data_IF_932093600422
#
_entry.id   IF_932093600422
#
_cell.length_a   1.000
_cell.length_b   1.000
_cell.length_c   1.000
_cell.angle_alpha   90.00
_cell.angle_beta   90.00
_cell.angle_gamma   90.00
#
_symmetry.space_group_name_H-M   'P 1'
#
loop_
_entity.id
_entity.type
_entity.pdbx_description
1 polymer ?
#
# COMPACT_ATOMS: atom_id res chain seq x y z
N UNK A 1 11.63 7.86 17.05
CA UNK A 1 12.31 9.92 17.18
C UNK A 1 11.61 10.96 16.73
N UNK A 2 11.68 11.72 17.31
CA UNK A 2 11.45 13.13 16.88
C UNK A 2 12.34 14.20 16.84
N UNK A 3 12.15 14.89 15.87
CA UNK A 3 13.08 16.03 15.15
C UNK A 3 12.51 17.15 15.31
N UNK A 4 12.78 18.60 15.40
CA UNK A 4 12.01 19.44 15.40
C UNK A 4 13.30 20.61 15.01
N UNK A 5 13.01 21.54 13.91
CA UNK A 5 13.50 22.46 13.07
C UNK A 5 13.13 24.00 13.35
N UNK A 6 13.39 24.80 13.83
CA UNK A 6 13.10 26.62 13.59
C UNK A 6 14.13 27.61 13.61
N UNK A 7 14.11 27.67 12.28
CA UNK A 7 15.26 28.50 11.72
C UNK A 7 16.81 27.81 12.07
N UNK A 8 17.47 28.11 12.75
CA UNK A 8 18.75 27.91 13.06
C UNK A 8 18.75 26.54 14.16
N UNK A 9 17.82 26.76 15.16
CA UNK A 9 17.37 25.72 16.19
C UNK A 9 16.66 24.44 15.87
N UNK A 10 17.70 23.55 16.12
CA UNK A 10 17.46 22.03 15.91
C UNK A 10 17.57 21.18 17.01
N UNK A 11 16.27 20.51 17.10
CA UNK A 11 16.39 19.12 18.60
C UNK A 11 15.69 18.42 18.31
N UNK A 12 16.29 17.43 18.89
CA UNK A 12 16.06 15.64 18.54
C UNK A 12 15.55 15.05 20.22
N UNK A 13 14.48 14.35 20.00
CA UNK A 13 14.06 13.30 21.04
C UNK A 13 13.99 12.07 20.88
N UNK A 14 14.72 11.05 21.20
CA UNK A 14 14.08 9.76 21.28
C UNK A 14 13.20 9.42 21.86
N UNK A 15 12.13 8.46 21.82
CA UNK A 15 11.10 8.69 22.60
C UNK A 15 10.90 7.72 23.61
N UNK A 16 10.88 7.65 24.75
CA UNK A 16 10.62 6.80 26.39
C UNK A 16 9.46 7.31 26.65
N UNK A 17 8.68 7.65 26.21
CA UNK A 17 7.79 7.93 26.32
C UNK A 17 6.49 8.38 25.21
N UNK A 18 5.11 8.40 24.93
CA UNK A 18 4.49 8.56 24.42
C UNK A 18 4.62 10.47 24.10
N UNK A 19 5.07 11.43 24.53
CA UNK A 19 4.90 12.47 24.96
C UNK A 19 6.06 13.29 24.87
N UNK A 20 6.42 14.42 23.89
CA UNK A 20 7.93 15.07 24.05
C UNK A 20 7.74 16.51 24.10
N UNK A 21 8.10 17.05 24.80
CA UNK A 21 8.32 18.92 25.05
C UNK A 21 9.58 19.32 24.48
N UNK A 22 9.40 20.16 23.04
CA UNK A 22 10.06 21.04 22.76
C UNK A 22 9.80 22.84 22.88
N UNK A 23 10.57 23.29 23.33
CA UNK A 23 11.13 24.48 23.43
C UNK A 23 11.65 25.32 21.69
N UNK A 24 10.94 25.98 21.84
CA UNK A 24 11.00 26.84 20.16
C UNK A 24 11.97 28.62 20.73
N UNK A 25 11.88 28.93 22.32
CA UNK A 25 12.34 29.91 22.67
C UNK A 25 11.10 31.27 21.86
N UNK A 26 11.98 32.14 21.32
CA UNK A 26 11.33 32.96 20.68
C UNK A 26 10.71 32.81 18.85
N UNK A 27 10.84 31.91 18.93
CA UNK A 27 10.50 31.67 17.67
C UNK A 27 8.82 31.60 17.57
N UNK A 28 8.21 31.86 16.44
CA UNK A 28 6.76 31.86 15.90
C UNK A 28 6.04 30.67 16.04
N UNK A 29 6.69 29.61 15.36
CA UNK A 29 6.73 28.11 15.08
C UNK A 29 7.85 27.50 14.71
N UNK A 30 7.43 25.91 14.21
CA UNK A 30 8.68 25.66 13.95
C UNK A 30 8.41 25.42 12.44
N UNK A 31 9.81 25.07 11.42
CA UNK A 31 9.46 25.03 10.13
C UNK A 31 9.40 23.57 9.78
N UNK A 32 9.61 22.44 10.52
CA UNK A 32 9.00 21.17 10.56
C UNK A 32 9.23 20.59 11.72
N UNK A 33 8.16 19.52 11.91
CA UNK A 33 8.65 18.64 13.10
C UNK A 33 8.71 17.42 12.36
N UNK A 34 9.46 16.29 12.40
CA UNK A 34 9.43 15.11 11.84
C UNK A 34 9.11 14.18 12.76
N UNK A 35 8.54 13.06 12.51
CA UNK A 35 8.48 11.89 13.33
C UNK A 35 8.90 10.74 12.71
N UNK A 36 9.87 10.08 13.11
CA UNK A 36 10.70 9.16 12.16
C UNK A 36 10.20 8.00 13.44
N UNK A 37 9.34 6.80 13.19
CA UNK A 37 9.07 5.59 13.43
C UNK A 37 9.88 4.87 13.40
N UNK A 38 9.49 3.23 14.57
CA UNK A 38 10.42 2.46 14.27
C UNK A 38 10.84 1.37 13.42
N UNK A 39 9.41 1.68 12.28
CA UNK A 39 9.95 1.13 10.98
C UNK A 39 10.86 1.79 10.02
N UNK A 40 11.32 2.88 10.41
CA UNK A 40 12.22 3.62 9.66
C UNK A 40 11.72 4.85 8.74
N UNK A 41 9.87 4.69 8.62
CA UNK A 41 9.46 5.79 8.10
C UNK A 41 9.33 7.12 8.57
N UNK A 42 9.61 8.25 7.77
CA UNK A 42 9.71 9.66 8.62
C UNK A 42 7.94 10.35 7.77
N UNK A 43 7.50 10.89 9.25
CA UNK A 43 6.41 11.78 8.98
C UNK A 43 6.64 13.19 9.50
N UNK A 44 6.06 13.87 8.46
CA UNK A 44 6.64 15.36 8.86
C UNK A 44 5.16 16.08 8.37
N UNK A 45 5.27 17.45 9.57
CA UNK A 45 4.47 18.38 9.97
C UNK A 45 5.19 19.81 9.68
N UNK A 46 4.80 20.60 8.45
CA UNK A 46 5.78 21.08 8.28
C UNK A 46 4.79 22.86 8.52
N UNK A 47 5.54 23.25 9.36
CA UNK A 47 5.17 25.18 9.44
C UNK A 47 3.99 25.38 10.71
N UNK A 48 4.46 24.11 11.50
CA UNK A 48 2.92 23.95 12.78
C UNK A 48 3.66 25.53 13.79
N UNK A 49 2.14 25.81 13.66
CA UNK A 49 2.25 27.20 14.69
C UNK A 49 2.81 26.27 16.19
N UNK A 50 3.33 27.34 17.57
CA UNK A 50 3.99 28.00 18.65
C UNK A 50 2.52 27.35 19.42
N UNK A 51 2.94 26.54 21.13
CA UNK A 51 2.02 26.47 21.93
C UNK A 51 0.82 25.36 21.54
N UNK A 52 0.90 24.49 20.53
CA UNK A 52 -0.09 23.53 20.18
C UNK A 52 0.63 22.25 20.62
N UNK A 53 -0.30 21.43 21.17
CA UNK A 53 -0.27 19.86 20.80
C UNK A 53 0.04 19.10 19.73
N UNK A 54 0.73 18.37 19.21
CA UNK A 54 0.66 17.71 17.86
C UNK A 54 0.10 16.31 18.12
N UNK A 55 -0.98 15.64 17.95
CA UNK A 55 -0.95 14.24 17.92
C UNK A 55 -0.42 13.60 16.24
N UNK A 56 0.00 12.69 16.33
CA UNK A 56 1.11 11.89 15.05
C UNK A 56 0.14 10.48 15.40
N UNK A 57 -0.70 10.00 14.40
CA UNK A 57 -0.27 8.58 14.60
C UNK A 57 0.44 8.06 13.33
N UNK A 58 0.80 6.49 13.65
CA UNK A 58 1.61 5.96 11.85
C UNK A 58 1.02 5.79 11.10
N UNK A 59 1.31 6.51 9.94
CA UNK A 59 0.54 5.82 8.53
C UNK A 59 1.33 4.91 7.97
N UNK A 60 0.95 3.58 7.97
CA UNK A 60 1.56 2.85 7.46
C UNK A 60 1.78 3.13 5.88
N UNK A 61 3.34 3.31 5.12
CA UNK A 61 3.45 3.36 3.89
C UNK A 61 3.97 2.30 3.36
N UNK A 62 3.62 2.15 2.40
CA UNK A 62 4.52 0.99 1.19
C UNK A 62 6.09 2.02 1.41
N UNK A 63 6.78 0.57 0.92
CA UNK A 63 8.26 1.32 0.31
C UNK A 63 8.60 1.73 -1.04
N UNK A 64 7.42 1.96 -1.12
CA UNK A 64 7.25 2.07 -3.64
C UNK A 64 7.10 3.57 -3.24
N UNK A 65 7.38 3.90 -4.70
CA UNK A 65 7.08 5.33 -4.53
C UNK A 65 6.01 5.74 -4.88
N UNK A 66 5.13 7.13 -4.29
CA UNK A 66 4.05 7.82 -4.09
C UNK A 66 3.69 8.45 -5.51
N UNK A 67 2.63 8.44 -6.39
CA UNK A 67 1.97 9.39 -7.06
C UNK A 67 0.80 10.33 -6.44
N UNK A 68 1.04 11.66 -6.64
CA UNK A 68 0.28 12.43 -5.66
C UNK A 68 -0.30 13.35 -7.56
N UNK A 69 -1.33 14.10 -7.12
CA UNK A 69 -2.13 14.77 -7.90
C UNK A 69 -2.80 16.31 -7.07
N UNK A 70 -1.99 17.34 -8.24
CA UNK A 70 -2.79 18.22 -7.35
C UNK A 70 -4.72 18.83 -7.89
N UNK A 71 -4.88 19.18 -6.35
CA UNK A 71 -6.37 19.04 -5.62
C UNK A 71 -7.02 20.85 -5.86
N UNK A 72 -6.18 21.57 -6.53
CA UNK A 72 -6.33 23.14 -6.23
C UNK A 72 -5.63 23.76 -5.01
N UNK A 73 -5.88 23.11 -3.92
CA UNK A 73 -5.17 23.92 -2.40
C UNK A 73 -3.65 22.75 -2.56
N UNK A 74 -3.59 21.72 -2.48
CA UNK A 74 -2.18 21.01 -2.36
C UNK A 74 -2.05 20.22 -3.27
N UNK A 75 -0.87 19.17 -3.04
CA UNK A 75 -0.80 17.63 -4.03
C UNK A 75 -1.20 16.63 -2.56
N UNK A 76 -2.01 15.92 -3.18
CA UNK A 76 -2.76 14.23 -2.36
C UNK A 76 -2.72 13.12 -3.25
N UNK A 77 -2.33 12.59 -1.92
CA UNK A 77 -1.97 11.17 -2.35
C UNK A 77 -3.32 10.38 -3.30
N UNK A 78 -2.59 9.81 -4.00
CA UNK A 78 -3.60 9.10 -5.32
C UNK A 78 -3.06 7.52 -5.04
N UNK A 79 -1.91 7.15 -5.59
CA UNK A 79 -1.78 5.79 -4.73
C UNK A 79 -0.25 5.25 -4.84
N UNK A 80 0.19 4.17 -4.66
CA UNK A 80 1.39 3.82 -4.41
C UNK A 80 1.94 3.53 -6.13
N UNK A 81 2.89 2.92 -6.48
CA UNK A 81 3.59 2.39 -7.81
C UNK A 81 4.32 1.35 -7.27
N UNK A 82 4.09 0.37 -7.13
CA UNK A 82 4.16 -1.01 -7.50
C UNK A 82 4.36 -1.96 -8.60
N UNK A 83 5.28 -1.29 -9.29
CA UNK A 83 5.64 -2.15 -10.67
C UNK A 83 5.84 -3.90 -10.70
N UNK A 84 5.12 -4.93 -11.66
CA UNK A 84 4.98 -6.01 -11.25
C UNK A 84 6.48 -6.40 -11.62
N UNK A 85 7.39 -6.17 -11.01
CA UNK A 85 8.71 -6.86 -11.21
C UNK A 85 9.10 -8.02 -10.08
N UNK A 86 9.31 -8.71 -10.51
CA UNK A 86 10.31 -9.95 -9.25
C UNK A 86 10.95 -9.37 -8.03
N UNK A 87 10.92 -8.13 -7.71
CA UNK A 87 12.12 -7.75 -7.24
C UNK A 87 11.86 -8.37 -5.95
N UNK A 88 12.90 -8.52 -5.34
CA UNK A 88 13.54 -8.81 -3.58
C UNK A 88 12.58 -10.06 -3.52
N UNK A 89 12.07 -11.07 -4.66
CA UNK A 89 11.69 -12.44 -4.84
C UNK A 89 12.80 -13.05 -4.43
N UNK A 90 13.01 -14.24 -3.62
CA UNK A 90 13.68 -15.37 -3.45
C UNK A 90 13.69 -16.53 -4.43
N UNK A 91 15.04 -16.33 -4.80
CA UNK A 91 14.94 -17.62 -6.00
C UNK A 91 16.23 -18.66 -5.48
N UNK A 92 16.14 -18.36 -4.07
CA UNK A 92 17.32 -19.63 -3.57
C UNK A 92 18.46 -19.09 -2.55
N UNK A 93 19.05 -20.00 -2.32
CA UNK A 93 20.78 -19.61 -1.73
C UNK A 93 21.55 -20.19 -2.02
N UNK A 94 22.28 -19.41 -2.74
CA UNK A 94 23.57 -19.73 -3.19
C UNK A 94 25.10 -19.85 -1.97
N UNK A 95 25.94 -20.51 -1.80
CA UNK A 95 26.91 -20.29 -1.01
C UNK A 95 26.73 -19.79 0.42
N UNK A 96 25.55 -20.50 0.89
CA UNK A 96 24.84 -19.82 2.21
C UNK A 96 24.19 -18.34 2.04
N UNK A 97 24.31 -17.42 0.63
CA UNK A 97 23.57 -16.29 0.45
C UNK A 97 22.07 -16.81 -0.01
N UNK A 98 21.37 -15.77 0.56
CA UNK A 98 20.07 -15.54 -0.16
C UNK A 98 20.50 -14.50 -1.65
N UNK A 99 19.91 -15.34 -2.57
CA UNK A 99 19.85 -15.18 -4.16
C UNK A 99 18.36 -14.79 -4.51
N UNK A 100 18.41 -13.31 -4.53
CA UNK A 100 16.99 -12.69 -5.11
C UNK A 100 16.76 -12.34 -6.41
N UNK A 101 15.47 -12.32 -7.13
CA UNK A 101 15.65 -11.85 -8.28
C UNK A 101 15.87 -10.13 -8.70
N UNK A 102 16.75 -9.93 -9.54
CA UNK A 102 16.55 -8.71 -10.30
C UNK A 102 15.64 -8.07 -10.83
N UNK A 103 15.43 -6.68 -10.70
CA UNK A 103 14.24 -6.08 -11.37
C UNK A 103 14.46 -5.73 -12.62
N UNK A 104 13.15 -6.56 -13.62
CA UNK A 104 13.10 -6.18 -14.90
C UNK A 104 12.14 -4.76 -15.05
N UNK A 105 12.47 -4.25 -16.48
CA UNK A 105 11.49 -3.30 -16.76
C UNK A 105 10.46 -3.94 -17.16
N UNK A 106 9.52 -3.16 -16.45
CA UNK A 106 7.56 -3.57 -16.89
C UNK A 106 6.78 -2.12 -16.99
N UNK A 107 5.73 -2.12 -17.35
CA UNK A 107 4.48 -1.81 -17.39
C UNK A 107 3.79 -1.29 -15.99
N UNK A 108 3.60 -0.33 -15.56
CA UNK A 108 2.46 -0.16 -14.98
C UNK A 108 1.33 0.58 -15.36
N UNK A 109 -0.15 0.28 -14.61
CA UNK A 109 -0.84 1.34 -15.21
C UNK A 109 -1.55 1.68 -13.99
N UNK A 110 -1.15 2.96 -13.56
CA UNK A 110 -2.28 3.47 -12.40
C UNK A 110 -3.40 4.49 -12.41
N UNK A 111 -4.98 3.92 -11.89
CA UNK A 111 -5.25 4.26 -12.25
C UNK A 111 -5.55 5.81 -11.58
N UNK A 112 -5.69 6.96 -12.46
CA UNK A 112 -6.10 8.49 -11.27
C UNK A 112 -7.41 9.15 -11.55
N UNK A 113 -7.96 8.84 -10.65
CA UNK A 113 -9.35 9.77 -10.42
C UNK A 113 -9.59 10.89 -11.08
N UNK A 114 -10.84 11.28 -11.85
CA UNK A 114 -10.46 12.65 -12.64
C UNK A 114 -11.16 13.46 -11.24
N UNK A 115 -11.36 12.94 -10.04
CA UNK A 115 -11.76 14.10 -8.78
C UNK A 115 -10.53 14.57 -8.23
N UNK A 116 -9.11 14.00 -8.40
CA UNK A 116 -7.95 13.48 -7.77
C UNK A 116 -7.38 14.52 -8.23
N UNK A 117 -7.85 15.36 -9.88
CA UNK A 117 -6.76 16.57 -10.23
C UNK A 117 -7.76 17.32 -10.64
N UNK A 118 -7.26 18.79 -10.41
CA UNK A 118 -7.83 20.39 -10.86
C UNK A 118 -6.53 20.50 -11.25
N UNK A 119 -7.09 21.71 -12.64
CA UNK A 119 -6.37 22.61 -13.23
C UNK A 119 -5.68 23.43 -12.52
N UNK A 120 -4.65 24.00 -12.54
CA UNK A 120 -3.25 25.04 -12.24
C UNK A 120 -3.04 25.17 -13.96
N UNK A 121 -3.04 26.61 -13.47
CA UNK A 121 -2.55 27.38 -15.20
C UNK A 121 -2.64 26.78 -16.26
N UNK A 122 -3.77 25.98 -16.39
CA UNK A 122 -4.11 25.13 -17.75
C UNK A 122 -3.72 24.31 -17.60
N UNK A 123 -2.97 23.45 -17.13
CA UNK A 123 -2.23 22.27 -16.84
C UNK A 123 -2.76 21.12 -15.63
N UNK A 124 -2.44 19.99 -15.87
CA UNK A 124 -2.79 19.03 -14.80
C UNK A 124 -1.06 18.72 -14.06
N UNK A 125 -1.23 18.94 -13.09
CA UNK A 125 0.24 18.32 -12.23
C UNK A 125 -0.02 16.95 -11.64
N UNK A 126 0.78 16.30 -11.72
CA UNK A 126 1.23 14.95 -11.29
C UNK A 126 2.53 15.20 -10.74
N UNK A 127 2.77 14.50 -9.45
CA UNK A 127 4.26 14.31 -8.46
C UNK A 127 4.62 13.13 -8.21
N UNK A 128 5.65 12.55 -8.49
CA UNK A 128 6.33 11.49 -7.97
C UNK A 128 7.32 11.92 -6.80
N UNK A 129 7.16 10.74 -5.81
CA UNK A 129 8.20 10.79 -4.63
C UNK A 129 8.44 9.89 -4.65
N UNK A 130 9.92 9.39 -4.31
CA UNK A 130 10.31 8.91 -3.52
C UNK A 130 10.50 8.81 -1.55
N UNK A 131 10.20 8.37 -1.15
CA UNK A 131 10.21 8.46 0.91
C UNK A 131 10.98 7.91 1.38
N UNK A 132 11.33 6.40 0.78
CA UNK A 132 12.69 5.23 1.45
C UNK A 132 13.27 5.07 0.25
N UNK A 133 14.11 4.20 0.58
CA UNK A 133 15.42 3.72 -0.11
C UNK A 133 15.15 3.19 -1.68
N UNK A 134 13.89 3.13 -1.96
CA UNK A 134 13.97 2.94 -3.11
C UNK A 134 14.26 3.94 -4.51
N UNK A 135 14.68 3.30 -5.41
CA UNK A 135 14.81 4.18 -6.59
C UNK A 135 14.29 4.08 -7.72
N UNK A 136 12.97 4.51 -7.94
CA UNK A 136 12.84 4.16 -9.66
C UNK A 136 13.40 4.65 -10.85
N UNK A 137 13.42 4.06 -11.82
CA UNK A 137 14.42 4.49 -12.98
C UNK A 137 13.06 4.64 -14.14
N UNK A 138 12.11 5.75 -14.32
CA UNK A 138 11.26 5.57 -15.04
C UNK A 138 11.92 6.16 -16.42
N UNK A 139 11.24 4.88 -17.56
CA UNK A 139 11.87 5.36 -18.71
C UNK A 139 10.69 6.06 -19.58
N UNK A 140 9.06 5.89 -19.74
CA UNK A 140 8.37 6.48 -20.17
C UNK A 140 7.53 6.46 -19.50
N UNK A 141 6.42 8.28 -19.56
CA UNK A 141 5.05 8.15 -18.92
C UNK A 141 4.54 8.71 -19.76
N UNK A 142 2.87 8.50 -19.75
CA UNK A 142 1.98 8.70 -20.53
C UNK A 142 0.80 8.73 -19.75
N UNK A 143 0.23 9.40 -19.90
CA UNK A 143 -1.09 10.08 -19.41
C UNK A 143 -2.30 9.44 -20.49
N UNK A 144 -3.45 8.46 -20.10
CA UNK A 144 -3.89 7.94 -21.01
C UNK A 144 -5.99 8.53 -20.27
N UNK A 145 -6.47 8.92 -21.32
CA UNK A 145 -7.74 9.72 -20.88
C UNK A 145 -9.32 8.66 -20.89
N UNK A 146 -9.80 8.14 -20.32
CA UNK A 146 -10.72 7.20 -20.26
C UNK A 146 -12.07 8.05 -19.73
N UNK A 147 -13.15 8.69 -20.83
CA UNK A 147 -14.28 8.71 -21.09
C UNK A 147 -15.10 7.45 -20.22
N UNK A 148 -15.96 7.81 -19.30
CA UNK A 148 -16.82 6.45 -19.10
C UNK A 148 -18.38 7.26 -18.19
N UNK A 149 -19.78 6.67 -18.61
CA UNK A 149 -20.94 7.13 -17.48
C UNK A 149 -20.42 6.53 -16.30
N UNK A 150 -20.84 7.88 -15.44
CA UNK A 150 -20.35 7.37 -13.67
C UNK A 150 -20.80 6.75 -13.52
N UNK A 151 -21.96 5.72 -13.72
CA UNK A 151 -22.38 4.72 -13.55
C UNK A 151 -21.69 3.31 -14.15
N UNK A 152 -20.45 3.35 -14.66
CA UNK A 152 -19.36 2.17 -15.42
C UNK A 152 -18.55 2.45 -14.80
N UNK A 153 -17.79 1.50 -13.96
CA UNK A 153 -16.63 1.59 -13.25
C UNK A 153 -15.35 0.45 -13.99
N UNK A 154 -14.01 1.56 -14.34
CA UNK A 154 -13.01 1.19 -15.11
C UNK A 154 -11.86 0.65 -14.53
N UNK A 155 -11.29 -0.11 -14.85
CA UNK A 155 -10.12 -1.06 -13.97
C UNK A 155 -9.09 -1.67 -14.79
N UNK A 156 -8.19 -1.42 -14.36
CA UNK A 156 -7.20 -2.42 -15.61
C UNK A 156 -6.81 -3.85 -14.60
N UNK A 157 -6.17 -4.48 -15.19
CA UNK A 157 -5.35 -5.84 -14.62
C UNK A 157 -4.21 -5.29 -13.66
N UNK A 158 -3.80 -5.12 -12.88
CA UNK A 158 -2.36 -5.03 -12.35
C UNK A 158 -2.43 -6.55 -11.51
N UNK A 159 -1.41 -6.99 -12.59
CA UNK A 159 -0.73 -8.83 -11.78
C UNK A 159 0.39 -8.36 -11.60
N UNK A 160 0.51 -9.38 -10.61
CA UNK A 160 1.97 -9.41 -10.08
C UNK A 160 2.65 -10.73 -10.42
N UNK A 161 2.87 -10.84 -11.74
CA UNK A 161 3.33 -12.30 -12.20
C UNK A 161 4.67 -11.94 -12.85
N UNK A 162 5.66 -12.83 -13.05
CA UNK A 162 6.40 -12.95 -13.87
C UNK A 162 6.22 -13.12 -15.15
N UNK A 163 7.47 -12.43 -16.24
CA UNK A 163 7.21 -12.60 -17.50
C UNK A 163 6.84 -14.34 -17.78
N UNK A 164 6.13 -14.18 -19.31
CA UNK A 164 5.33 -13.31 -20.24
C UNK A 164 4.81 -12.54 -19.15
N UNK A 165 4.82 -11.04 -19.25
CA UNK A 165 3.33 -10.17 -18.66
C UNK A 165 2.25 -10.41 -19.65
N UNK A 166 1.07 -10.23 -18.96
CA UNK A 166 0.02 -10.30 -19.76
C UNK A 166 -0.44 -8.88 -21.09
N UNK A 167 -0.83 -8.55 -21.71
CA UNK A 167 -1.17 -7.76 -22.51
C UNK A 167 -2.01 -6.91 -21.60
N UNK A 168 -1.78 -5.64 -21.79
CA UNK A 168 -2.89 -4.54 -21.55
C UNK A 168 -3.94 -4.94 -21.64
N UNK A 169 -5.51 -5.03 -20.42
CA UNK A 169 -6.65 -4.83 -20.86
C UNK A 169 -7.32 -4.09 -19.81
N UNK A 170 -8.23 -3.37 -20.45
CA UNK A 170 -8.84 -2.15 -19.57
C UNK A 170 -10.54 -3.44 -19.37
N UNK A 171 -11.24 -3.35 -17.81
CA UNK A 171 -12.14 -3.69 -18.34
C UNK A 171 -13.02 -2.98 -17.42
N UNK A 172 -14.34 -3.15 -17.83
CA UNK A 172 -15.16 -2.41 -17.12
C UNK A 172 -16.69 -3.29 -16.84
N UNK A 173 -17.33 -2.17 -15.86
CA UNK A 173 -18.67 -3.02 -14.82
C UNK A 173 -19.64 -2.27 -14.69
N UNK A 174 -20.69 -2.83 -14.49
CA UNK A 174 -21.34 -1.73 -13.96
C UNK A 174 -22.39 -2.01 -12.54
N UNK A 175 -22.29 -3.61 -12.35
CA UNK A 175 -22.86 -4.30 -11.42
C UNK A 175 -21.45 -4.93 -10.41
N UNK A 176 -21.90 -4.55 -9.33
CA UNK A 176 -21.25 -5.02 -7.77
C UNK A 176 -22.15 -5.62 -7.40
N UNK A 177 -21.69 -7.32 -6.50
CA UNK A 177 -22.59 -8.18 -5.71
C UNK A 177 -21.63 -8.13 -4.63
N UNK A 178 -22.31 -7.92 -3.82
CA UNK A 178 -21.47 -8.56 -2.17
C UNK A 178 -21.79 -10.09 -2.20
N UNK A 179 -20.91 -10.70 -1.24
CA UNK A 179 -21.32 -12.23 -0.72
C UNK A 179 -22.94 -11.93 -0.03
N UNK A 180 -23.34 -13.11 -0.27
CA UNK A 180 -24.61 -13.73 0.53
C UNK A 180 -24.37 -14.46 1.91
N UNK A 181 -22.36 -15.06 1.93
CA UNK A 181 -22.35 -15.42 3.07
C UNK A 181 -20.85 -15.63 2.99
N UNK A 182 -19.95 -15.27 4.00
CA UNK A 182 -18.95 -15.64 4.52
C UNK A 182 -18.62 -16.36 5.75
N UNK A 183 -17.91 -17.49 5.64
CA UNK A 183 -17.53 -18.73 6.54
C UNK A 183 -16.04 -18.89 6.79
N UNK A 184 -16.02 -18.80 8.08
CA UNK A 184 -14.10 -19.40 7.94
C UNK A 184 -14.25 -21.14 8.03
N UNK A 185 -13.10 -21.41 7.70
CA UNK A 185 -12.62 -22.90 8.39
C UNK A 185 -13.32 -23.13 9.46
N UNK A 186 -13.47 -22.11 10.73
CA UNK A 186 -13.90 -22.38 11.92
C UNK A 186 -15.75 -22.60 11.82
N UNK A 187 -16.33 -22.13 11.04
CA UNK A 187 -17.68 -21.63 10.89
C UNK A 187 -17.84 -20.62 11.51
N UNK A 188 -16.98 -19.75 11.28
CA UNK A 188 -17.25 -18.25 12.43
C UNK A 188 -18.00 -17.31 10.89
N UNK A 189 -18.84 -16.98 10.90
CA UNK A 189 -19.72 -15.66 10.16
C UNK A 189 -19.11 -14.56 10.40
N UNK A 190 -18.38 -14.09 8.69
CA UNK A 190 -17.37 -13.00 8.91
C UNK A 190 -18.09 -11.95 7.28
N UNK A 191 -19.54 -12.36 7.54
CA UNK A 191 -19.75 -11.52 6.48
C UNK A 191 -20.20 -9.99 6.88
N UNK A 192 -19.96 -9.49 7.78
CA UNK A 192 -20.19 -7.81 8.05
C UNK A 192 -19.08 -7.37 8.81
N UNK A 193 -18.09 -8.32 8.37
CA UNK A 193 -16.71 -8.12 8.22
C UNK A 193 -16.14 -7.44 7.05
N UNK A 194 -16.57 -8.33 6.06
CA UNK A 194 -15.85 -8.11 4.59
C UNK A 194 -17.09 -6.96 3.40
N UNK A 195 -18.02 -7.45 4.05
CA UNK A 195 -19.04 -6.45 3.19
C UNK A 195 -18.74 -4.74 3.46
N UNK A 196 -18.32 -4.57 4.66
CA UNK A 196 -18.46 -2.82 4.50
C UNK A 196 -17.30 -2.55 4.45
N UNK A 197 -16.80 -1.13 4.31
CA UNK A 197 -15.61 -0.43 4.04
C UNK A 197 -15.19 0.91 5.45
N UNK A 198 -15.21 -0.28 6.05
CA UNK A 198 -15.10 0.50 7.78
C UNK A 198 -14.04 0.14 8.50
N UNK A 199 -13.13 -0.37 8.30
CA UNK A 199 -11.62 -0.50 8.68
C UNK A 199 -11.33 -1.39 9.77
N UNK A 200 -12.40 -2.14 9.77
CA UNK A 200 -12.99 -3.53 10.84
C UNK A 200 -12.07 -4.71 9.34
N UNK A 201 -11.60 -5.34 9.70
CA UNK A 201 -11.17 -6.76 9.19
C UNK A 201 -10.93 -8.16 9.90
N UNK A 202 -11.09 -9.09 8.87
CA UNK A 202 -11.05 -10.39 9.93
C UNK A 202 -10.30 -10.13 11.07
N UNK A 203 -11.03 -11.01 12.16
CA UNK A 203 -10.25 -10.71 13.57
C UNK A 203 -9.20 -11.90 13.87
N UNK A 204 -9.79 -12.93 13.53
CA UNK A 204 -9.45 -14.41 13.93
C UNK A 204 -8.04 -15.28 13.15
N UNK A 205 -7.24 -14.41 12.60
CA UNK A 205 -6.20 -14.93 12.04
C UNK A 205 -5.20 -15.23 12.96
N UNK A 206 -4.70 -16.61 13.20
CA UNK A 206 -3.84 -16.81 14.22
C UNK A 206 -2.19 -16.47 13.94
N UNK A 207 -1.72 -15.26 14.37
CA UNK A 207 -0.79 -15.56 14.16
C UNK A 207 0.82 -16.40 14.38
N UNK A 208 1.46 -16.70 13.28
CA UNK A 208 2.41 -17.59 13.37
C UNK A 208 3.50 -17.54 13.47
N UNK A 209 4.43 -18.00 13.74
CA UNK A 209 5.86 -17.70 14.31
C UNK A 209 7.01 -16.69 13.71
N UNK A 210 6.54 -16.12 12.42
CA UNK A 210 7.11 -15.12 11.91
C UNK A 210 6.02 -14.06 11.71
N UNK A 211 7.08 -12.95 11.81
CA UNK A 211 5.86 -11.34 11.56
C UNK A 211 5.43 -11.73 10.27
N UNK A 212 3.91 -11.27 9.99
CA UNK A 212 3.48 -10.86 8.75
C UNK A 212 3.26 -12.67 7.97
N UNK A 213 3.26 -14.05 9.04
CA UNK A 213 2.56 -15.40 8.87
C UNK A 213 1.13 -15.77 9.57
N UNK A 214 0.74 -16.28 9.00
CA UNK A 214 -0.67 -16.60 10.40
C UNK A 214 -0.64 -18.21 9.67
N UNK A 215 -0.87 -19.31 10.69
CA UNK A 215 -1.80 -20.38 10.56
C UNK A 215 -2.42 -20.37 9.29
N UNK A 216 -2.65 -21.16 8.93
CA UNK A 216 -3.67 -21.58 7.69
C UNK A 216 -4.99 -21.35 8.16
N UNK A 217 -5.91 -20.50 7.14
CA UNK A 217 -6.87 -20.15 7.41
C UNK A 217 -7.77 -20.24 5.81
N UNK A 218 -8.94 -20.22 5.83
CA UNK A 218 -9.71 -20.61 4.72
C UNK A 218 -11.13 -19.53 4.88
N UNK A 219 -11.48 -18.78 3.71
CA UNK A 219 -12.46 -17.66 3.48
C UNK A 219 -13.25 -18.35 2.94
N UNK A 220 -14.64 -18.87 2.91
CA UNK A 220 -15.47 -19.52 1.99
C UNK A 220 -16.29 -18.12 1.92
N UNK A 221 -16.62 -17.84 0.24
CA UNK A 221 -17.57 -17.23 0.02
C UNK A 221 -18.39 -17.51 -1.05
N UNK A 222 -19.82 -16.99 -0.40
CA UNK A 222 -20.89 -17.68 -1.39
C UNK A 222 -21.38 -16.57 -1.99
N UNK A 223 -21.74 -16.55 -3.47
CA UNK A 223 -22.31 -15.62 -4.17
C UNK A 223 -23.83 -16.27 -4.77
N UNK A 224 -24.99 -15.00 -5.28
CA UNK A 224 -25.80 -15.54 -5.66
C UNK A 224 -25.85 -16.25 -7.18
N UNK A 225 -26.56 -16.74 -7.85
CA UNK A 225 -26.40 -17.09 -9.03
C UNK A 225 -25.88 -16.14 -10.19
N UNK A 226 -25.13 -16.55 -10.82
CA UNK A 226 -24.09 -15.55 -11.57
C UNK A 226 -24.10 -16.43 -13.11
N UNK A 227 -24.61 -17.74 -13.43
CA UNK A 227 -24.82 -18.33 -14.64
C UNK A 227 -25.17 -17.90 -15.70
N UNK A 228 -25.57 -16.25 -16.09
CA UNK A 228 -25.73 -16.00 -17.14
C UNK A 228 -24.14 -14.83 -17.29
N UNK A 229 -23.68 -14.83 -16.22
CA UNK A 229 -22.38 -14.33 -16.68
C UNK A 229 -21.33 -14.59 -17.51
N UNK A 230 -20.78 -13.98 -18.77
CA UNK A 230 -19.48 -14.36 -19.25
C UNK A 230 -18.51 -14.15 -18.35
N UNK A 231 -17.83 -13.75 -17.93
CA UNK A 231 -16.68 -13.87 -16.59
C UNK A 231 -16.99 -12.58 -15.37
N UNK A 232 -16.37 -13.31 -14.59
CA UNK A 232 -16.32 -12.94 -13.48
C UNK A 232 -14.93 -12.04 -12.66
N UNK A 233 -15.00 -11.29 -11.84
CA UNK A 233 -13.76 -10.40 -11.89
C UNK A 233 -14.27 -10.82 -9.84
N UNK A 234 -13.22 -10.89 -9.42
CA UNK A 234 -13.08 -10.26 -7.66
C UNK A 234 -12.46 -9.37 -7.03
N UNK A 235 -13.19 -8.40 -6.54
CA UNK A 235 -12.22 -7.19 -6.28
C UNK A 235 -12.00 -7.58 -4.90
N UNK A 236 -10.76 -6.99 -4.40
CA UNK A 236 -10.44 -7.52 -3.12
C UNK A 236 -9.88 -5.98 -2.46
N UNK A 237 -10.92 -5.80 -1.16
CA UNK A 237 -9.92 -4.42 -0.61
C UNK A 237 -9.35 -4.93 0.56
N UNK A 238 -8.25 -4.56 0.54
CA UNK A 238 -7.48 -4.70 2.03
C UNK A 238 -5.85 -4.52 2.51
N UNK A 239 -5.29 -5.16 3.17
CA UNK A 239 -3.76 -4.89 3.43
C UNK A 239 -3.44 -6.32 3.79
N UNK A 240 -2.05 -6.32 3.49
CA UNK A 240 -0.81 -6.90 3.70
C UNK A 240 -0.28 -6.80 5.12
N UNK A 241 -0.26 -7.66 5.78
CA UNK A 241 0.80 -7.31 6.95
C UNK A 241 2.37 -8.11 6.33
N UNK A 242 3.81 -6.76 6.30
CA UNK A 242 4.65 -7.15 5.62
C UNK A 242 4.83 -8.50 6.15
N UNK A 243 6.00 -9.20 5.41
CA UNK A 243 6.93 -10.11 6.08
C UNK A 243 8.31 -9.33 5.74
N UNK A 244 9.10 -10.09 6.45
CA UNK A 244 10.94 -9.96 5.86
C UNK A 244 11.23 -11.16 4.42
N UNK A 245 11.67 -10.71 3.60
CA UNK A 245 12.16 -11.84 2.69
C UNK A 245 13.39 -12.40 3.01
N UNK A 246 14.17 -12.54 4.08
CA UNK A 246 14.65 -13.45 4.94
C UNK A 246 13.85 -14.17 5.37
N UNK A 247 12.67 -14.17 6.21
CA UNK A 247 11.60 -14.80 6.75
C UNK A 247 11.09 -15.89 5.59
N UNK A 248 10.83 -15.26 4.04
CA UNK A 248 10.05 -15.85 3.20
C UNK A 248 11.26 -17.41 2.38
N UNK A 249 12.67 -17.11 2.68
CA UNK A 249 13.86 -17.54 2.57
C UNK A 249 13.54 -18.95 3.63
N UNK A 250 13.31 -18.88 4.69
CA UNK A 250 13.46 -19.39 5.97
C UNK A 250 12.05 -20.31 5.74
N UNK A 251 10.82 -20.01 5.64
CA UNK A 251 9.84 -20.62 5.40
C UNK A 251 9.77 -21.46 4.35
N UNK A 252 10.42 -20.93 2.76
CA UNK A 252 10.24 -21.51 1.59
C UNK A 252 11.45 -22.74 1.84
N UNK A 253 12.28 -23.16 3.04
CA UNK A 253 12.89 -24.27 3.16
C UNK A 253 12.44 -25.04 3.87
N UNK A 254 11.41 -24.41 4.86
CA UNK A 254 10.81 -25.66 6.33
C UNK A 254 9.81 -26.50 5.66
N UNK A 255 10.24 -27.72 5.92
CA UNK A 255 9.45 -28.97 5.59
C UNK A 255 7.96 -28.80 5.96
N UNK A 256 7.26 -28.05 7.05
CA UNK A 256 6.02 -27.87 7.03
C UNK A 256 4.98 -26.80 5.65
N UNK A 257 5.92 -26.09 5.21
CA UNK A 257 5.13 -25.08 4.25
C UNK A 257 5.66 -25.95 2.79
N UNK A 258 6.00 -26.95 2.46
CA UNK A 258 6.49 -27.89 0.81
C UNK A 258 4.63 -28.40 0.49
N UNK A 259 4.09 -28.68 1.08
CA UNK A 259 3.04 -29.35 0.08
C UNK A 259 1.46 -28.06 0.00
N UNK A 260 1.28 -26.95 0.40
CA UNK A 260 0.04 -26.35 0.51
C UNK A 260 -0.20 -25.95 -1.24
N UNK A 261 0.41 -25.82 -1.82
CA UNK A 261 -0.27 -26.12 -3.47
C UNK A 261 0.44 -27.37 -4.13
N UNK A 262 -0.56 -27.61 -4.97
CA UNK A 262 -0.27 -29.14 -6.12
C UNK A 262 0.21 -28.40 -7.01
N UNK A 263 1.25 -28.58 -7.46
CA UNK A 263 1.53 -28.34 -9.00
C UNK A 263 0.60 -28.76 -10.11
#
# INVERSE_FOLDING_TARGET
>A
KVEVKAGDLYQVRYMEQPTAHFGLGNRDGADVVRVLWSNGVPQNRFKPERNQTIVETQSLKGSCPYLFGWTGSGYEFITDVLWPSALGMPLGIMAGEPLYAFPNSTDEYLRVPGNSLEIKDGSYFLQFTTELWETPYLDKIELLVVDHPESVNVFIDETFIPPPYPPFRMYNFTDKQLPIAAIDDQGTDLLEKITLLDKEYIPNLVPGLYQGVTELHDLILVFEDLRDADSLFLFLQGWLFPTDASINVNISQSSLFRSIFPY
#
